data_IF_261135637617
#
_entry.id   IF_261135637617
#
_cell.length_a   1.000
_cell.length_b   1.000
_cell.length_c   1.000
_cell.angle_alpha   90.00
_cell.angle_beta   90.00
_cell.angle_gamma   90.00
#
_symmetry.space_group_name_H-M   'P 1'
#
loop_
_entity.id
_entity.type
_entity.pdbx_description
1 polymer ?
#
# COMPACT_ATOMS: atom_id res chain seq x y z
N UNK A 1 -5.68 -0.75 16.48
CA UNK A 1 -5.43 -1.74 15.39
C UNK A 1 -4.09 -2.50 14.96
N UNK A 2 -3.99 -3.50 14.72
CA UNK A 2 -2.53 -4.35 14.78
C UNK A 2 -3.04 -5.28 13.51
N UNK A 3 -2.07 -5.81 12.89
CA UNK A 3 -1.71 -6.85 11.91
C UNK A 3 -0.59 -7.46 11.89
N UNK A 4 -0.57 -8.48 11.39
CA UNK A 4 0.93 -9.48 11.15
C UNK A 4 1.16 -9.32 9.98
N UNK A 5 2.23 -9.02 9.72
CA UNK A 5 3.17 -8.77 8.65
C UNK A 5 4.28 -10.30 8.34
N UNK A 6 3.93 -11.08 7.19
CA UNK A 6 4.92 -12.01 7.10
C UNK A 6 5.69 -12.15 5.81
N UNK A 7 7.10 -12.31 6.38
CA UNK A 7 7.72 -12.07 4.74
C UNK A 7 7.55 -13.18 4.10
N UNK A 8 6.98 -14.20 4.58
CA UNK A 8 7.24 -15.38 3.63
C UNK A 8 5.81 -15.39 2.58
N UNK A 9 5.17 -14.35 3.29
CA UNK A 9 3.74 -14.26 2.35
C UNK A 9 3.34 -12.61 2.19
N UNK A 10 4.57 -12.03 1.47
CA UNK A 10 4.56 -10.52 1.03
C UNK A 10 3.21 -10.04 0.17
N UNK A 11 2.80 -8.93 0.52
CA UNK A 11 1.99 -8.34 0.00
C UNK A 11 2.24 -7.92 -2.05
N UNK A 12 1.75 -8.61 -2.75
CA UNK A 12 2.15 -7.98 -4.25
C UNK A 12 2.04 -6.96 -4.48
N UNK A 13 2.71 -6.42 -5.63
CA UNK A 13 2.92 -5.56 -6.08
C UNK A 13 1.63 -5.17 -7.05
N UNK A 14 0.46 -4.68 -7.10
CA UNK A 14 -0.18 -4.62 -7.75
C UNK A 14 0.08 -2.58 -8.46
N UNK A 15 0.63 -2.74 -9.64
CA UNK A 15 0.84 -1.16 -10.72
C UNK A 15 1.72 -0.58 -9.48
N UNK A 16 1.56 0.80 -9.71
CA UNK A 16 2.41 1.99 -9.07
C UNK A 16 3.48 2.67 -9.98
N UNK A 17 4.72 3.39 -9.11
CA UNK A 17 5.24 4.11 -9.69
C UNK A 17 6.55 3.13 -10.15
N UNK A 18 6.20 2.62 -10.83
CA UNK A 18 8.00 1.75 -11.55
C UNK A 18 8.01 1.75 -13.04
N UNK A 19 9.00 2.08 -13.25
CA UNK A 19 10.25 2.36 -14.62
C UNK A 19 10.60 0.85 -15.27
N UNK A 20 10.93 0.11 -14.31
CA UNK A 20 11.66 -0.84 -14.64
C UNK A 20 11.11 -2.26 -14.00
N UNK A 21 11.13 -3.45 -14.55
CA UNK A 21 11.17 -4.72 -13.76
C UNK A 21 10.52 -5.86 -14.24
N UNK A 22 9.56 -5.51 -15.09
CA UNK A 22 9.33 -6.18 -16.29
C UNK A 22 10.37 -7.43 -16.50
N UNK A 23 9.46 -8.54 -17.06
CA UNK A 23 7.89 -9.11 -16.60
C UNK A 23 7.55 -9.09 -15.08
N UNK A 24 8.77 -9.28 -14.17
CA UNK A 24 8.10 -9.45 -12.56
C UNK A 24 7.00 -8.22 -12.26
N UNK A 25 7.34 -7.13 -12.79
CA UNK A 25 6.19 -6.08 -12.34
C UNK A 25 5.89 -4.97 -13.52
N UNK A 26 5.09 -4.65 -13.41
CA UNK A 26 4.23 -3.32 -14.41
C UNK A 26 3.91 -1.92 -13.59
N UNK A 27 4.36 -0.87 -14.20
CA UNK A 27 4.07 0.10 -13.95
C UNK A 27 3.20 0.39 -14.11
N UNK A 28 2.06 1.66 -13.31
CA UNK A 28 0.63 2.13 -14.14
C UNK A 28 -0.38 2.37 -13.07
N UNK A 29 -1.52 2.38 -13.61
CA UNK A 29 -2.93 2.31 -12.83
C UNK A 29 -3.55 0.45 -12.52
N UNK A 30 -3.94 -0.22 -11.53
CA UNK A 30 -4.57 -1.22 -11.83
C UNK A 30 -5.32 -1.13 -10.95
N UNK A 31 -6.53 -2.42 -10.58
CA UNK A 31 -7.24 -3.09 -9.87
C UNK A 31 -6.77 -3.27 -9.15
N UNK A 32 -6.69 -2.78 -7.71
CA UNK A 32 -5.86 -3.73 -6.12
C UNK A 32 -6.64 -5.19 -6.16
N UNK A 33 -7.18 -6.30 -7.06
CA UNK A 33 -7.54 -7.54 -6.89
C UNK A 33 -6.24 -8.39 -7.43
N UNK A 34 -6.12 -9.39 -6.22
CA UNK A 34 -5.10 -10.10 -6.90
C UNK A 34 -5.23 -10.96 -7.91
N UNK A 35 -4.44 -10.93 -9.10
CA UNK A 35 -4.31 -11.82 -10.83
C UNK A 35 -3.45 -12.22 -11.29
N UNK A 36 -3.55 -13.12 -11.74
CA UNK A 36 -2.49 -14.03 -12.49
C UNK A 36 -1.33 -13.21 -13.14
N UNK A 37 -1.66 -11.97 -13.58
CA UNK A 37 -0.41 -11.35 -14.33
C UNK A 37 0.37 -10.44 -13.61
N UNK A 38 0.12 -10.62 -12.32
CA UNK A 38 0.92 -10.04 -11.71
C UNK A 38 1.90 -11.06 -10.17
N UNK A 39 3.25 -10.43 -10.51
CA UNK A 39 3.89 -11.52 -9.89
C UNK A 39 3.55 -11.70 -8.18
N UNK A 40 3.68 -13.04 -7.20
CA UNK A 40 3.57 -13.10 -5.70
C UNK A 40 1.92 -12.82 -5.39
N UNK A 41 0.79 -12.66 -6.33
CA UNK A 41 -0.44 -13.19 -6.02
C UNK A 41 -0.88 -14.61 -5.75
N UNK A 42 -1.51 -14.98 -4.80
CA UNK A 42 -1.84 -16.33 -4.45
C UNK A 42 -3.53 -16.53 -4.11
N UNK A 43 -4.40 -15.52 -4.57
CA UNK A 43 -5.53 -15.49 -4.05
C UNK A 43 -6.52 -14.40 -5.15
N UNK A 44 -6.16 -15.28 -6.74
CA UNK A 44 -6.53 -14.55 -7.40
C UNK A 44 -8.62 -13.87 -7.30
N UNK A 45 -8.51 -12.56 -7.97
CA UNK A 45 -10.06 -12.18 -7.50
C UNK A 45 -9.95 -11.81 -6.23
N UNK A 46 -9.41 -12.19 -5.35
CA UNK A 46 -9.59 -11.16 -3.96
C UNK A 46 -9.11 -9.68 -3.99
N UNK A 47 -9.59 -8.65 -3.33
CA UNK A 47 -8.79 -7.08 -3.34
C UNK A 47 -7.84 -7.80 -2.35
N UNK A 48 -6.53 -6.65 -2.17
CA UNK A 48 -5.56 -6.64 -1.57
C UNK A 48 -6.04 -6.15 0.36
N UNK A 49 -7.11 -5.33 0.03
CA UNK A 49 -7.99 -4.58 1.46
C UNK A 49 -8.71 -6.26 1.61
N UNK A 50 -8.70 -7.40 1.22
CA UNK A 50 -9.25 -8.57 2.14
C UNK A 50 -8.21 -9.67 2.48
N UNK A 51 -6.92 -9.23 2.68
CA UNK A 51 -5.86 -9.73 3.37
C UNK A 51 -5.61 -8.73 4.65
N UNK A 52 -5.55 -10.02 5.45
CA UNK A 52 -5.35 -9.87 7.21
C UNK A 52 -4.42 -8.74 7.56
N UNK A 53 -3.05 -8.48 6.76
CA UNK A 53 -1.49 -7.99 6.73
C UNK A 53 -1.90 -6.69 6.14
N UNK A 54 -3.04 -6.36 5.59
CA UNK A 54 -3.79 -5.08 5.00
C UNK A 54 -4.43 -4.22 5.54
N UNK A 55 -4.02 -2.58 6.30
CA UNK A 55 -5.22 -1.94 6.89
C UNK A 55 -5.93 -1.39 5.88
N UNK A 56 -7.44 -1.50 5.73
CA UNK A 56 -7.73 -0.20 4.51
C UNK A 56 -8.40 0.80 5.22
N UNK A 57 -8.68 1.34 4.67
CA UNK A 57 -9.31 3.04 5.47
C UNK A 57 -10.21 3.48 4.08
N UNK A 58 -11.18 3.43 4.43
CA UNK A 58 -11.89 4.37 3.20
C UNK A 58 -13.49 5.03 3.66
N UNK A 59 -13.60 6.27 2.60
CA UNK A 59 -14.04 7.16 3.25
C UNK A 59 -16.24 6.51 2.63
N UNK A 60 -17.25 7.42 2.93
CA UNK A 60 -18.13 7.24 2.56
C UNK A 60 -17.46 7.53 1.25
N UNK A 61 -18.94 6.96 0.00
CA UNK A 61 -19.23 7.11 -1.52
C UNK A 61 -19.59 9.00 -1.32
N UNK A 62 -18.38 9.79 -2.08
CA UNK A 62 -18.11 10.81 -2.32
C UNK A 62 -19.49 11.78 -2.81
N UNK A 63 -20.03 12.92 -1.69
CA UNK A 63 -21.15 13.34 -2.80
C UNK A 63 -21.37 14.07 -3.55
N UNK A 64 -20.30 14.97 -3.64
CA UNK A 64 -19.26 15.71 -5.19
C UNK A 64 -18.44 15.35 -5.26
N UNK A 65 -17.24 15.95 -6.29
CA UNK A 65 -16.39 15.26 -6.99
C UNK A 65 -15.25 16.11 -6.16
N UNK A 66 -14.31 15.23 -5.71
CA UNK A 66 -12.93 16.15 -5.15
C UNK A 66 -11.85 16.07 -5.94
N UNK A 67 -11.22 17.26 -5.64
CA UNK A 67 -10.27 17.70 -7.15
C UNK A 67 -8.83 16.89 -5.98
N UNK A 68 -7.71 16.29 -6.66
CA UNK A 68 -6.61 16.72 -5.43
C UNK A 68 -5.27 16.94 -6.49
N UNK A 69 -4.64 17.92 -6.06
CA UNK A 69 -3.61 18.15 -6.71
C UNK A 69 -2.71 18.47 -6.37
N UNK A 70 -1.46 18.06 -6.39
CA UNK A 70 -0.11 18.04 -5.57
C UNK A 70 0.75 16.80 -5.24
N UNK A 71 1.40 17.02 -4.31
CA UNK A 71 2.19 15.87 -3.23
C UNK A 71 1.49 15.79 -2.56
N UNK A 72 1.21 14.14 -2.39
CA UNK A 72 0.18 13.18 -1.29
C UNK A 72 1.29 12.97 0.20
N UNK A 73 1.30 12.82 0.67
CA UNK A 73 1.93 12.30 1.61
C UNK A 73 1.08 11.76 3.19
N UNK A 74 1.28 10.91 4.16
CA UNK A 74 0.90 10.27 5.17
C UNK A 74 1.46 10.50 6.57
N UNK A 75 0.92 10.53 7.59
CA UNK A 75 1.81 10.76 8.62
C UNK A 75 1.17 10.11 9.39
N UNK A 76 2.35 8.91 9.85
CA UNK A 76 2.08 7.48 10.40
C UNK A 76 2.33 7.60 12.04
N UNK A 77 1.76 7.35 12.85
CA UNK A 77 1.91 7.18 14.21
C UNK A 77 1.92 5.21 14.22
N UNK A 78 3.33 4.66 13.86
CA UNK A 78 3.06 3.64 13.92
C UNK A 78 4.53 2.55 15.30
N UNK A 79 3.89 1.55 15.66
CA UNK A 79 4.49 0.56 16.68
C UNK A 79 4.75 -0.78 16.02
N UNK A 80 6.02 -1.88 16.10
CA UNK A 80 6.65 -3.16 15.27
C UNK A 80 7.04 -3.98 16.46
N UNK A 81 6.69 -4.72 16.81
CA UNK A 81 7.64 -5.84 17.55
C UNK A 81 8.44 -6.37 17.07
N UNK A 82 9.62 -5.96 16.00
CA UNK A 82 10.37 -6.31 14.76
C UNK A 82 11.68 -5.13 15.31
N UNK A 83 12.93 -5.54 15.32
CA UNK A 83 13.51 -4.71 15.61
C UNK A 83 14.09 -3.71 13.92
N UNK A 84 13.33 -4.04 12.78
CA UNK A 84 13.25 -3.04 12.10
C UNK A 84 11.88 -3.32 10.76
N UNK A 85 11.08 -2.77 9.85
CA UNK A 85 10.30 -3.09 9.27
C UNK A 85 9.69 -2.03 8.59
N UNK A 86 9.49 -2.54 7.39
CA UNK A 86 9.02 -1.43 6.21
C UNK A 86 7.67 -0.97 6.72
N UNK A 87 6.81 0.39 6.79
CA UNK A 87 5.31 0.76 6.16
C UNK A 87 5.23 1.34 4.90
N UNK A 88 4.06 0.88 4.24
CA UNK A 88 3.74 1.04 3.22
C UNK A 88 2.46 2.22 3.07
N UNK A 89 2.00 2.68 2.25
CA UNK A 89 0.71 3.73 1.93
C UNK A 89 0.13 3.72 0.77
N UNK A 90 -1.08 3.50 0.47
CA UNK A 90 -1.17 3.70 -0.86
C UNK A 90 -2.95 4.39 -0.64
N UNK A 91 -2.74 5.29 -1.67
CA UNK A 91 -4.30 6.16 -2.23
C UNK A 91 -4.25 5.50 -3.40
N UNK A 92 -5.62 5.34 -3.46
CA UNK A 92 -6.92 4.35 -3.89
C UNK A 92 -8.02 5.28 -4.47
N UNK A 93 -8.07 5.44 -5.74
CA UNK A 93 -9.86 5.79 -6.11
C UNK A 93 -10.85 4.79 -6.24
N UNK A 94 -12.00 4.40 -5.75
CA UNK A 94 -12.70 3.30 -5.12
C UNK A 94 -13.97 4.04 -6.48
N UNK A 95 -13.92 3.16 -7.26
CA UNK A 95 -14.97 3.27 -8.41
C UNK A 95 -16.27 2.41 -8.22
N UNK A 96 -17.44 2.58 -8.32
CA UNK A 96 -18.50 2.32 -7.96
C UNK A 96 -18.69 1.18 -8.87
N UNK A 97 -19.42 -0.32 -8.97
CA UNK A 97 -20.28 -1.16 -10.24
C UNK A 97 -20.23 -0.18 -11.61
N UNK A 98 -19.89 -0.71 -12.68
CA UNK A 98 -20.43 -0.19 -13.66
C UNK A 98 -20.32 -0.98 -14.80
N UNK A 99 -21.08 -0.56 -16.06
CA UNK A 99 -20.71 -1.51 -17.15
C UNK A 99 -19.44 -2.15 -17.81
N UNK A 100 -18.19 -2.05 -17.52
CA UNK A 100 -17.18 -2.48 -17.76
C UNK A 100 -16.55 -3.51 -16.95
N UNK A 101 -16.94 -2.06 -15.58
CA UNK A 101 -16.37 -2.71 -14.45
C UNK A 101 -17.49 -3.42 -13.02
N UNK A 102 -18.06 -4.70 -13.76
CA UNK A 102 -19.03 -4.91 -13.15
C UNK A 102 -19.35 -5.17 -11.24
N UNK A 103 -18.23 -5.43 -10.74
CA UNK A 103 -17.76 -5.31 -9.43
C UNK A 103 -16.72 -4.09 -8.85
N UNK A 104 -16.96 -3.01 -9.66
CA UNK A 104 -16.52 -2.30 -9.31
C UNK A 104 -15.05 -1.88 -9.60
N UNK A 105 -13.78 -1.21 -9.48
CA UNK A 105 -12.96 -0.86 -9.64
C UNK A 105 -11.69 -0.33 -8.35
N UNK A 106 -10.90 -0.58 -7.85
CA UNK A 106 -9.92 -0.13 -6.99
C UNK A 106 -8.51 0.33 -7.98
N UNK A 107 -8.73 1.88 -8.04
CA UNK A 107 -7.53 2.13 -8.40
C UNK A 107 -6.79 2.78 -7.85
N UNK A 108 -5.41 2.17 -8.08
CA UNK A 108 -4.00 2.93 -6.96
C UNK A 108 -3.93 4.28 -8.03
N UNK A 109 -4.21 5.21 -7.54
CA UNK A 109 -2.99 6.75 -8.01
C UNK A 109 -1.73 6.77 -7.65
N UNK A 110 -1.32 6.60 -6.19
CA UNK A 110 0.19 6.51 -5.51
C UNK A 110 0.22 5.44 -4.75
N UNK A 111 1.71 5.57 -4.13
CA UNK A 111 1.92 4.70 -3.00
C UNK A 111 3.49 5.47 -2.64
N UNK A 112 3.57 4.72 -1.61
CA UNK A 112 4.78 5.07 -1.24
C UNK A 112 5.32 4.12 -0.19
N UNK A 113 6.92 4.11 0.51
CA UNK A 113 7.46 2.72 1.42
C UNK A 113 8.16 3.44 1.95
N UNK A 114 8.37 3.68 3.62
CA UNK A 114 9.22 3.74 4.75
C UNK A 114 9.52 2.49 5.10
N UNK A 115 10.80 2.98 5.36
CA UNK A 115 11.77 1.61 6.11
C UNK A 115 12.76 2.30 7.15
N UNK A 116 11.82 1.56 8.69
CA UNK A 116 11.96 2.02 9.57
C UNK A 116 13.44 2.55 10.28
N UNK A 117 14.46 1.69 10.05
CA UNK A 117 15.84 2.05 10.81
C UNK A 117 16.11 3.35 9.91
N UNK A 118 15.73 4.19 8.62
CA UNK A 118 16.17 5.45 8.64
C UNK A 118 15.20 5.85 8.77
N UNK A 119 14.24 5.92 9.76
CA UNK A 119 13.27 7.08 10.37
C UNK A 119 14.11 8.31 10.75
N UNK A 120 15.22 8.41 10.98
CA UNK A 120 15.75 9.54 11.86
C UNK A 120 16.60 10.09 10.85
N UNK A 121 17.09 9.39 9.93
CA UNK A 121 18.36 9.96 8.81
C UNK A 121 18.61 8.59 7.52
N UNK A 122 18.79 9.24 6.06
CA UNK A 122 18.44 7.77 5.62
C UNK A 122 19.80 7.90 5.17
N UNK A 123 21.36 8.61 5.69
CA UNK A 123 22.57 8.19 5.73
C UNK A 123 22.62 7.19 6.97
N UNK A 124 22.09 7.22 7.98
CA UNK A 124 22.59 6.36 8.85
C UNK A 124 20.86 5.71 9.28
N UNK A 125 21.83 3.98 9.70
CA UNK A 125 20.42 3.19 10.12
C UNK A 125 20.45 2.95 11.32
N UNK A 126 19.28 3.18 12.21
CA UNK A 126 19.40 2.94 13.32
C UNK A 126 18.32 1.70 13.29
N UNK A 127 18.54 0.76 13.95
CA UNK A 127 17.23 -0.25 14.98
C UNK A 127 15.88 0.05 15.52
N UNK A 128 14.97 0.07 15.68
CA UNK A 128 14.27 0.30 15.87
C UNK A 128 13.92 -0.80 17.30
N UNK A 129 13.60 0.14 18.74
CA UNK A 129 13.15 -1.04 19.91
C UNK A 129 11.42 -1.29 19.32
N UNK A 130 11.38 -2.68 19.94
CA UNK A 130 10.13 -3.28 19.34
C UNK A 130 9.28 -2.61 20.77
N UNK A 131 7.73 -2.02 20.38
CA UNK A 131 6.70 -1.50 20.83
C UNK A 131 7.14 0.01 20.96
N UNK A 132 8.27 0.34 20.40
CA UNK A 132 8.54 2.12 20.66
C UNK A 132 7.73 2.51 19.26
N UNK A 133 6.30 3.67 19.61
CA UNK A 133 6.33 4.19 18.67
C UNK A 133 7.01 5.61 17.75
N UNK A 134 6.52 5.39 16.70
CA UNK A 134 7.66 6.39 15.66
C UNK A 134 6.38 6.99 14.80
N UNK A 135 6.64 8.13 14.82
CA UNK A 135 6.38 8.78 13.82
C UNK A 135 6.99 8.97 12.40
N UNK A 136 6.47 8.23 11.42
CA UNK A 136 6.79 8.47 10.12
C UNK A 136 5.65 9.09 8.77
N UNK A 137 6.64 9.95 8.43
CA UNK A 137 6.40 10.56 7.07
C UNK A 137 6.47 9.80 5.61
N UNK A 138 5.82 9.03 5.32
CA UNK A 138 5.33 8.17 4.05
C UNK A 138 4.90 9.33 2.69
N UNK A 139 5.85 9.86 1.72
CA UNK A 139 5.56 10.14 0.43
C UNK A 139 5.53 9.54 -0.69
#
# INVERSE_FOLDING_TARGET
MTYDFDPADPVPTIGGALTSGQPIFAGGGFDQREDDRFFGCRNFGLPLSARLDVLSFETEPLADDLTVLGRVAVELWAATDATDTDFTAKLIDVYPPSADYPTGFALNLTDGIFRCRFRHSFERAELVKPGEIMRLRIE
#
